data_IF_837512205104
#
_entry.id   IF_837512205104
#
_cell.length_a   1.000
_cell.length_b   1.000
_cell.length_c   1.000
_cell.angle_alpha   90.00
_cell.angle_beta   90.00
_cell.angle_gamma   90.00
#
_symmetry.space_group_name_H-M   'P 1'
#
loop_
_entity.id
_entity.type
_entity.pdbx_description
1 polymer ?
#
# COMPACT_ATOMS: atom_id res chain seq x y z
N UNK A 1 29.48 42.78 59.76
CA UNK A 1 30.45 41.47 59.11
C UNK A 1 29.12 41.23 57.89
N UNK A 2 29.64 41.65 56.97
CA UNK A 2 28.29 41.37 55.42
C UNK A 2 28.46 40.42 54.70
N UNK A 3 27.26 39.31 55.21
CA UNK A 3 27.36 38.11 54.71
C UNK A 3 27.42 37.40 53.32
N UNK A 4 27.03 38.67 52.28
CA UNK A 4 26.53 39.13 51.12
C UNK A 4 28.05 38.77 50.15
N UNK A 5 29.38 38.31 50.29
CA UNK A 5 30.99 38.69 49.76
C UNK A 5 31.15 36.84 48.97
N UNK A 6 30.17 36.06 49.12
CA UNK A 6 31.19 34.60 48.41
C UNK A 6 30.70 34.76 47.21
N UNK A 7 31.62 34.91 46.32
CA UNK A 7 31.63 34.94 45.00
C UNK A 7 31.77 33.10 45.11
N UNK A 8 30.84 32.14 43.95
CA UNK A 8 31.04 31.14 43.57
C UNK A 8 32.44 30.74 43.13
N UNK A 9 32.89 29.81 43.48
CA UNK A 9 33.95 29.27 43.25
C UNK A 9 34.09 28.19 41.95
N UNK A 10 33.97 28.44 40.64
CA UNK A 10 34.17 28.27 39.53
C UNK A 10 34.89 26.70 39.33
N UNK A 11 34.45 25.34 40.04
CA UNK A 11 35.65 24.25 39.71
C UNK A 11 35.22 23.61 38.31
N UNK A 12 36.53 23.65 37.53
CA UNK A 12 36.84 23.02 36.10
C UNK A 12 36.16 21.82 36.13
N UNK A 13 34.65 21.73 35.82
CA UNK A 13 34.06 20.55 35.67
C UNK A 13 33.62 21.31 34.37
N UNK A 14 33.84 20.31 32.92
CA UNK A 14 33.42 20.18 31.37
C UNK A 14 32.00 20.14 31.65
N UNK A 15 31.30 21.40 31.66
CA UNK A 15 29.34 21.26 31.94
C UNK A 15 29.18 20.58 30.38
N UNK A 16 28.74 19.36 30.69
CA UNK A 16 27.82 18.87 29.71
C UNK A 16 26.60 19.29 29.04
N UNK A 17 26.12 20.51 28.73
CA UNK A 17 24.68 20.67 28.64
C UNK A 17 24.02 19.79 28.37
N UNK A 18 23.27 18.95 28.73
CA UNK A 18 22.22 17.74 28.62
C UNK A 18 21.35 18.94 28.64
N UNK A 19 20.90 18.45 26.97
CA UNK A 19 19.85 19.11 26.29
C UNK A 19 18.28 18.73 27.09
N UNK A 20 17.39 19.90 27.51
CA UNK A 20 16.42 19.49 28.24
C UNK A 20 15.09 18.91 27.06
N UNK A 21 15.36 18.20 26.90
CA UNK A 21 14.06 17.46 25.99
C UNK A 21 12.67 17.73 26.83
N UNK A 22 12.13 18.78 25.78
CA UNK A 22 10.41 19.18 26.55
C UNK A 22 9.00 18.08 25.87
N UNK A 23 9.20 17.41 26.61
CA UNK A 23 7.87 16.34 26.59
C UNK A 23 6.83 16.81 25.85
N UNK A 24 6.17 16.49 24.67
CA UNK A 24 5.15 16.91 24.33
C UNK A 24 4.05 16.85 25.25
N UNK A 25 2.91 18.05 25.32
CA UNK A 25 1.67 17.76 26.10
C UNK A 25 1.18 16.34 25.71
N UNK A 26 0.93 15.73 26.91
CA UNK A 26 -0.10 14.34 26.45
C UNK A 26 -1.51 14.75 25.64
N UNK A 27 -2.00 16.03 26.19
CA UNK A 27 -3.41 16.56 25.43
C UNK A 27 -2.71 16.40 23.89
N UNK A 28 -1.57 17.09 23.38
CA UNK A 28 -1.16 17.10 21.86
C UNK A 28 -1.05 16.11 21.33
N UNK A 29 -0.87 14.76 22.21
CA UNK A 29 -0.06 13.43 21.58
C UNK A 29 -1.59 13.22 21.29
N UNK A 30 -2.40 13.19 22.21
CA UNK A 30 -3.59 12.34 22.01
C UNK A 30 -4.77 12.84 20.93
N UNK A 31 -4.28 14.36 21.00
CA UNK A 31 -5.13 14.78 19.56
C UNK A 31 -4.60 14.79 18.42
N UNK A 32 -3.40 13.97 17.99
CA UNK A 32 -2.36 13.80 16.84
C UNK A 32 -3.15 12.20 16.48
N UNK A 33 -3.09 11.44 17.97
CA UNK A 33 -2.67 10.04 17.77
C UNK A 33 -4.65 9.50 17.49
N UNK A 34 -5.64 10.06 18.32
CA UNK A 34 -6.98 9.39 18.06
C UNK A 34 -7.41 9.61 16.70
N UNK A 35 -7.11 10.30 15.62
CA UNK A 35 -7.56 10.07 14.22
C UNK A 35 -7.05 9.18 13.66
N UNK A 36 -6.14 9.10 14.08
CA UNK A 36 -5.10 7.79 13.32
C UNK A 36 -5.52 6.24 13.81
N UNK A 37 -6.28 6.08 15.20
CA UNK A 37 -6.90 5.34 15.78
C UNK A 37 -8.04 4.99 15.32
N UNK A 38 -8.65 5.84 15.06
CA UNK A 38 -9.91 6.08 14.43
C UNK A 38 -10.28 5.33 13.00
N UNK A 39 -9.21 5.95 12.35
CA UNK A 39 -8.89 5.47 10.73
C UNK A 39 -8.79 4.00 10.45
N UNK A 40 -7.72 3.68 11.57
CA UNK A 40 -7.44 1.95 11.62
C UNK A 40 -8.76 1.27 12.41
N UNK A 41 -9.40 1.58 13.33
CA UNK A 41 -10.60 1.05 13.82
C UNK A 41 -11.72 0.94 12.77
N UNK A 42 -12.03 2.26 11.38
CA UNK A 42 -12.95 1.99 10.84
C UNK A 42 -12.86 1.06 9.21
N UNK A 43 -11.21 1.29 9.25
CA UNK A 43 -10.74 0.36 8.29
C UNK A 43 -10.44 -0.73 8.11
N UNK A 44 -10.42 -1.83 10.04
CA UNK A 44 -10.32 -3.12 10.24
C UNK A 44 -11.41 -3.88 9.38
N UNK A 45 -12.81 -3.60 9.65
CA UNK A 45 -13.67 -4.13 8.78
C UNK A 45 -13.26 -4.35 7.03
N UNK A 46 -13.13 -3.41 6.61
CA UNK A 46 -12.51 -3.70 4.74
C UNK A 46 -11.85 -4.38 4.93
N UNK A 47 -10.42 -4.00 5.49
CA UNK A 47 -9.32 -5.38 5.58
C UNK A 47 -10.26 -6.48 5.64
N UNK A 48 -10.74 -6.86 6.90
CA UNK A 48 -10.65 -8.11 7.30
C UNK A 48 -11.74 -8.90 6.22
N UNK A 49 -12.80 -8.08 6.02
CA UNK A 49 -13.77 -8.49 4.76
C UNK A 49 -13.03 -8.55 3.31
N UNK A 50 -12.44 -7.70 3.09
CA UNK A 50 -11.68 -8.00 1.78
C UNK A 50 -10.86 -9.23 1.71
N UNK A 51 -9.99 -9.65 2.69
CA UNK A 51 -9.11 -10.94 3.21
C UNK A 51 -9.96 -11.99 3.39
N UNK A 52 -10.99 -12.18 3.77
CA UNK A 52 -12.20 -13.27 4.03
C UNK A 52 -12.28 -13.66 2.56
N UNK A 53 -12.82 -12.09 1.67
CA UNK A 53 -12.86 -12.51 0.13
C UNK A 53 -12.05 -13.36 -0.75
N UNK A 54 -10.75 -12.71 -0.46
CA UNK A 54 -9.71 -12.63 -1.36
C UNK A 54 -9.18 -14.42 -1.10
N UNK A 55 -9.33 -14.48 0.85
CA UNK A 55 -8.81 -16.37 0.89
C UNK A 55 -9.91 -17.20 0.17
N UNK A 56 -11.19 -16.76 0.36
CA UNK A 56 -12.55 -17.67 -0.07
C UNK A 56 -12.55 -17.35 -2.00
N UNK A 57 -12.40 -16.45 -2.78
CA UNK A 57 -11.94 -16.55 -4.05
C UNK A 57 -10.93 -17.33 -4.04
N UNK A 58 -9.33 -17.46 -3.71
CA UNK A 58 -8.37 -18.31 -3.81
C UNK A 58 -8.50 -20.10 -3.51
N UNK A 59 -9.40 -19.94 -2.60
CA UNK A 59 -10.18 -21.61 -2.24
C UNK A 59 -10.64 -21.70 -3.60
N UNK A 60 -11.71 -20.92 -3.78
CA UNK A 60 -12.67 -21.74 -4.93
C UNK A 60 -11.88 -21.53 -6.05
N UNK A 61 -10.77 -20.98 -6.62
CA UNK A 61 -10.19 -21.15 -7.78
C UNK A 61 -9.10 -22.56 -7.73
N UNK A 62 -8.62 -22.54 -6.72
CA UNK A 62 -7.36 -23.38 -6.19
C UNK A 62 -8.69 -24.74 -6.15
N UNK A 63 -9.56 -25.12 -5.94
CA UNK A 63 -10.85 -25.99 -6.01
C UNK A 63 -11.17 -26.44 -7.35
N UNK A 64 -11.49 -25.34 -8.11
CA UNK A 64 -11.61 -25.53 -9.86
C UNK A 64 -10.27 -26.16 -10.46
N UNK A 65 -8.84 -25.76 -10.06
CA UNK A 65 -7.67 -26.52 -10.62
C UNK A 65 -7.06 -27.31 -10.48
N UNK A 66 -7.85 -28.26 -9.19
CA UNK A 66 -7.68 -29.17 -8.59
C UNK A 66 -8.76 -30.13 -8.87
N UNK A 67 -9.64 -29.84 -9.40
CA UNK A 67 -10.68 -30.30 -9.55
C UNK A 67 -11.36 -30.59 -11.07
N UNK A 68 -11.22 -32.12 -11.05
CA UNK A 68 -11.52 -32.27 -12.95
C UNK A 68 -13.12 -31.95 -12.81
N UNK A 69 -13.90 -31.51 -12.11
CA UNK A 69 -15.76 -31.73 -11.43
C UNK A 69 -16.22 -30.38 -12.78
N UNK A 70 -17.00 -31.65 -12.93
CA UNK A 70 -18.21 -30.73 -13.89
C UNK A 70 -18.95 -29.59 -12.73
N UNK A 71 -18.08 -29.08 -11.88
CA UNK A 71 -19.25 -28.04 -11.13
C UNK A 71 -19.65 -27.09 -11.27
N UNK A 72 -20.75 -26.82 -12.26
CA UNK A 72 -21.60 -26.55 -12.68
C UNK A 72 -22.21 -24.93 -11.69
N UNK A 73 -22.39 -25.66 -10.49
CA UNK A 73 -22.95 -25.44 -9.22
C UNK A 73 -21.95 -24.11 -8.74
N UNK A 74 -20.55 -24.15 -8.45
CA UNK A 74 -19.62 -23.51 -8.44
C UNK A 74 -19.81 -21.76 -9.22
N UNK A 75 -19.97 -22.02 -10.31
CA UNK A 75 -19.73 -20.00 -11.19
C UNK A 75 -20.83 -19.50 -10.90
N UNK A 76 -21.94 -19.97 -10.16
CA UNK A 76 -23.06 -18.64 -9.82
C UNK A 76 -22.66 -18.00 -8.28
N UNK A 77 -21.95 -19.46 -7.63
CA UNK A 77 -21.30 -18.50 -6.00
C UNK A 77 -19.97 -17.23 -6.50
N UNK A 78 -19.48 -17.56 -7.30
CA UNK A 78 -18.20 -16.81 -8.24
C UNK A 78 -18.80 -15.69 -8.66
N UNK A 79 -19.56 -15.80 -9.51
CA UNK A 79 -20.58 -14.71 -9.90
C UNK A 79 -21.44 -13.68 -8.46
N UNK A 80 -21.91 -14.32 -8.18
CA UNK A 80 -22.53 -13.79 -7.00
C UNK A 80 -21.50 -13.33 -5.99
N UNK A 81 -20.38 -13.68 -5.70
CA UNK A 81 -18.68 -13.06 -4.90
C UNK A 81 -18.62 -11.85 -5.72
N UNK A 82 -17.98 -11.62 -7.34
CA UNK A 82 -17.70 -11.06 -8.18
C UNK A 82 -18.38 -9.67 -7.65
N UNK A 83 -19.37 -8.93 -7.86
CA UNK A 83 -20.18 -8.36 -7.65
C UNK A 83 -19.37 -7.19 -6.13
N UNK A 84 -19.87 -7.76 -4.61
CA UNK A 84 -19.52 -7.40 -3.31
C UNK A 84 -18.05 -7.31 -3.29
N UNK A 85 -17.25 -8.13 -4.32
CA UNK A 85 -15.69 -7.73 -3.92
C UNK A 85 -15.30 -6.65 -5.11
N UNK A 86 -16.02 -6.91 -6.61
CA UNK A 86 -15.93 -5.80 -7.06
C UNK A 86 -15.84 -4.22 -6.70
N UNK A 87 -17.52 -4.34 -5.83
CA UNK A 87 -17.83 -2.91 -4.90
C UNK A 87 -16.96 -2.95 -4.01
N UNK A 88 -16.22 -3.67 -3.12
CA UNK A 88 -15.23 -2.95 -2.24
C UNK A 88 -13.84 -2.88 -2.80
N UNK A 89 -13.70 -3.41 -3.36
CA UNK A 89 -12.11 -3.14 -4.51
C UNK A 89 -12.11 -1.64 -5.11
N UNK A 90 -13.58 -1.32 -5.28
CA UNK A 90 -13.36 -0.07 -5.98
C UNK A 90 -13.61 1.23 -5.02
N UNK A 91 -14.15 0.92 -3.85
CA UNK A 91 -14.58 1.51 -2.42
C UNK A 91 -13.58 2.15 -2.00
N UNK A 92 -12.23 0.75 -1.82
CA UNK A 92 -11.43 1.14 -1.53
C UNK A 92 -9.97 1.71 -2.61
N UNK A 93 -10.29 1.73 -3.75
CA UNK A 93 -9.34 2.48 -4.82
C UNK A 93 -9.39 3.65 -4.82
N UNK A 94 -11.21 4.50 -3.99
CA UNK A 94 -11.78 5.93 -4.16
C UNK A 94 -11.25 6.33 -3.08
N UNK A 95 -10.97 5.49 -1.81
CA UNK A 95 -10.39 6.46 -0.76
C UNK A 95 -8.88 6.15 -0.09
N UNK A 96 -8.10 5.07 -0.33
CA UNK A 96 -6.64 4.93 -0.51
C UNK A 96 -6.02 4.44 -1.84
N UNK A 97 -6.00 5.18 -2.94
CA UNK A 97 -5.50 5.25 -4.19
C UNK A 97 -4.10 4.60 -3.84
N UNK A 98 -3.09 5.97 -3.30
CA UNK A 98 -1.75 5.00 -2.75
C UNK A 98 -1.68 3.53 -2.99
N UNK A 99 -2.40 3.05 -1.69
CA UNK A 99 -1.85 1.50 -1.30
C UNK A 99 -2.92 0.73 -2.10
N UNK A 100 -3.57 1.25 -2.43
CA UNK A 100 -4.68 0.47 -4.14
C UNK A 100 -3.62 -0.05 -4.79
N UNK A 101 -2.82 0.84 -5.23
CA UNK A 101 -2.22 0.97 -6.36
C UNK A 101 -0.75 0.19 -5.99
N UNK A 102 -0.31 -0.02 -4.70
CA UNK A 102 1.00 -0.48 -4.42
C UNK A 102 0.48 -2.05 -4.19
N UNK A 103 -0.76 -2.48 -4.02
CA UNK A 103 -1.65 -4.15 -4.11
C UNK A 103 -1.77 -4.31 -5.52
N UNK A 104 -1.90 -3.58 -6.33
CA UNK A 104 -2.01 -3.83 -7.90
C UNK A 104 -1.13 -4.20 -8.48
N UNK A 105 0.59 -3.12 -7.78
CA UNK A 105 1.29 -3.49 -8.35
C UNK A 105 2.31 -4.46 -7.80
N UNK A 106 1.83 -5.44 -6.62
CA UNK A 106 2.55 -6.74 -5.96
C UNK A 106 1.78 -7.81 -6.56
N UNK A 107 0.17 -7.49 -6.92
CA UNK A 107 -0.48 -9.08 -7.69
C UNK A 107 0.15 -9.14 -9.48
N UNK A 108 0.59 -7.74 -10.12
CA UNK A 108 0.92 -7.68 -11.33
C UNK A 108 2.12 -8.35 -11.16
N UNK A 109 3.08 -8.28 -10.39
CA UNK A 109 4.40 -8.81 -10.15
C UNK A 109 4.56 -10.47 -9.81
N UNK A 110 3.24 -10.61 -9.08
CA UNK A 110 3.10 -12.22 -8.65
C UNK A 110 2.60 -13.23 -9.74
N UNK A 111 1.79 -12.55 -10.45
CA UNK A 111 1.25 -12.91 -12.12
C UNK A 111 1.81 -12.97 -12.71
N UNK A 112 3.18 -12.21 -12.73
CA UNK A 112 4.24 -12.56 -13.90
C UNK A 112 5.11 -13.21 -13.17
N UNK A 113 5.53 -13.65 -12.18
CA UNK A 113 6.44 -14.48 -11.23
C UNK A 113 6.18 -15.85 -11.63
N UNK A 114 4.74 -16.18 -11.23
CA UNK A 114 4.31 -17.29 -11.53
C UNK A 114 4.23 -17.66 -12.88
N UNK A 115 3.18 -16.76 -13.92
CA UNK A 115 3.56 -17.01 -15.07
C UNK A 115 5.11 -17.12 -15.36
N UNK A 116 6.25 -16.65 -15.50
CA UNK A 116 7.87 -16.88 -15.55
C UNK A 116 7.62 -18.69 -15.27
N UNK A 117 7.43 -18.68 -14.49
CA UNK A 117 7.55 -20.55 -13.86
C UNK A 117 7.41 -21.34 -14.64
N UNK A 118 5.73 -20.91 -15.10
CA UNK A 118 4.66 -22.38 -15.84
C UNK A 118 5.39 -21.71 -17.48
N UNK A 119 5.90 -21.02 -18.20
CA UNK A 119 6.82 -20.55 -19.89
C UNK A 119 8.06 -21.58 -19.22
N UNK A 120 8.75 -21.37 -18.04
CA UNK A 120 9.77 -22.17 -18.43
C UNK A 120 9.73 -23.66 -18.23
N UNK A 121 8.75 -24.41 -17.56
CA UNK A 121 8.33 -25.78 -17.45
C UNK A 121 7.70 -26.57 -18.47
N UNK A 122 7.02 -25.68 -19.50
CA UNK A 122 5.85 -26.03 -20.88
C UNK A 122 6.30 -25.15 -22.06
N UNK A 123 6.46 -25.71 -22.87
CA UNK A 123 6.52 -24.90 -24.23
C UNK A 123 5.41 -24.82 -24.95
N UNK A 124 4.17 -25.30 -25.07
CA UNK A 124 3.23 -26.17 -25.65
C UNK A 124 2.12 -24.70 -26.25
N UNK A 125 1.59 -23.67 -25.69
CA UNK A 125 0.95 -22.87 -25.77
C UNK A 125 1.21 -21.38 -25.36
N UNK A 126 1.48 -20.84 -26.67
CA UNK A 126 2.09 -19.50 -26.05
C UNK A 126 1.01 -18.11 -26.40
N UNK A 127 0.30 -18.70 -27.13
CA UNK A 127 -0.80 -17.18 -27.44
C UNK A 127 -1.87 -16.82 -26.20
N UNK A 128 -2.44 -18.11 -25.24
CA UNK A 128 -2.87 -17.45 -23.74
C UNK A 128 -2.29 -16.88 -23.24
N UNK A 129 -0.62 -17.41 -22.88
CA UNK A 129 0.35 -16.97 -22.52
C UNK A 129 0.54 -15.67 -22.57
N UNK A 130 0.70 -15.13 -24.08
CA UNK A 130 1.15 -13.73 -24.25
C UNK A 130 0.05 -12.78 -23.26
N UNK A 131 -1.39 -13.15 -23.36
CA UNK A 131 -2.44 -12.28 -23.31
C UNK A 131 -1.94 -12.27 -21.60
N UNK A 132 -2.10 -13.42 -20.80
CA UNK A 132 -2.04 -13.54 -19.31
C UNK A 132 -0.45 -12.55 -18.54
N UNK A 133 0.41 -12.79 -19.17
CA UNK A 133 1.69 -11.41 -19.39
C UNK A 133 1.14 -10.16 -19.52
N UNK A 134 0.76 -9.62 -20.95
CA UNK A 134 -0.10 -8.48 -21.12
C UNK A 134 -0.92 -8.39 -19.98
N UNK A 135 -1.82 -8.44 -19.38
CA UNK A 135 -2.48 -9.08 -18.33
C UNK A 135 -1.58 -8.28 -16.66
N UNK A 136 -0.65 -9.00 -17.07
CA UNK A 136 0.13 -8.44 -15.49
C UNK A 136 0.73 -7.23 -15.62
N UNK A 137 1.61 -6.84 -17.14
CA UNK A 137 1.80 -5.96 -17.22
C UNK A 137 0.90 -4.28 -16.88
N UNK A 138 -0.60 -4.81 -17.36
CA UNK A 138 -1.40 -3.63 -17.22
C UNK A 138 -1.59 -3.41 -15.84
N UNK A 139 -2.02 -4.61 -15.12
CA UNK A 139 -1.85 -4.17 -13.81
C UNK A 139 -1.19 -3.77 -13.04
N UNK A 140 0.13 -3.97 -13.05
CA UNK A 140 1.27 -3.01 -13.04
C UNK A 140 1.15 -1.56 -13.36
N UNK A 141 0.98 -0.74 -14.74
CA UNK A 141 0.46 0.51 -15.21
C UNK A 141 -0.48 0.64 -14.18
N UNK A 142 -1.92 0.43 -14.54
CA UNK A 142 -3.06 0.91 -13.32
C UNK A 142 -2.68 0.87 -11.99
N UNK A 143 -1.58 0.35 -11.57
CA UNK A 143 -1.34 0.54 -9.97
C UNK A 143 -0.65 1.55 -10.03
N UNK A 144 0.88 2.09 -10.98
CA UNK A 144 1.18 3.66 -10.88
C UNK A 144 0.43 4.51 -11.23
N UNK A 145 -0.54 4.14 -11.87
CA UNK A 145 -1.37 5.54 -12.34
C UNK A 145 -2.35 6.06 -10.91
N UNK A 146 -2.91 4.80 -10.17
CA UNK A 146 -3.10 4.90 -8.96
C UNK A 146 -2.16 5.40 -8.18
N UNK A 147 -1.15 5.22 -7.43
CA UNK A 147 -0.43 5.83 -7.14
C UNK A 147 0.11 7.24 -7.76
N UNK A 148 0.38 7.33 -8.54
CA UNK A 148 0.44 9.37 -9.42
C UNK A 148 -0.54 9.84 -8.42
N UNK A 149 -2.00 9.15 -8.53
CA UNK A 149 -3.43 9.89 -8.08
C UNK A 149 -3.06 10.11 -6.94
N UNK A 150 -2.55 9.55 -6.14
CA UNK A 150 -2.23 9.50 -4.52
C UNK A 150 -1.74 10.69 -3.95
N UNK A 151 -0.50 11.07 -4.78
CA UNK A 151 0.11 12.07 -4.82
C UNK A 151 -0.32 13.47 -4.55
N UNK A 152 -0.28 14.20 -3.11
CA UNK A 152 -0.92 15.39 -2.84
C UNK A 152 -0.21 16.55 -2.82
N UNK A 153 1.00 16.60 -3.10
CA UNK A 153 2.34 17.13 -2.22
C UNK A 153 2.67 17.52 -3.62
N UNK A 154 3.30 19.05 -4.26
CA UNK A 154 3.77 19.86 -5.38
C UNK A 154 5.07 19.27 -5.34
N UNK A 155 5.99 18.82 -4.25
CA UNK A 155 7.40 18.01 -4.27
C UNK A 155 7.39 16.33 -4.95
N UNK A 156 6.35 15.97 -4.44
CA UNK A 156 5.99 14.40 -4.68
C UNK A 156 5.57 14.23 -6.45
N UNK A 157 4.74 15.36 -6.93
CA UNK A 157 4.56 15.08 -7.73
C UNK A 157 5.67 15.41 -9.08
N UNK A 158 6.65 16.58 -8.72
CA UNK A 158 7.37 16.82 -9.18
C UNK A 158 8.93 16.06 -9.29
N UNK A 159 8.97 14.71 -7.97
CA UNK A 159 10.11 13.68 -8.51
C UNK A 159 9.50 12.63 -9.05
N UNK A 160 8.07 12.52 -8.98
CA UNK A 160 7.44 11.65 -9.99
C UNK A 160 7.65 11.95 -11.62
N UNK A 161 7.47 13.24 -11.94
CA UNK A 161 7.16 13.47 -13.10
C UNK A 161 8.84 13.33 -13.61
N UNK A 162 9.91 13.84 -12.92
CA UNK A 162 11.32 13.52 -13.01
C UNK A 162 11.83 12.18 -13.55
N UNK A 163 10.81 11.27 -12.74
CA UNK A 163 11.36 9.51 -13.02
C UNK A 163 10.86 9.64 -14.21
N UNK A 164 9.23 9.62 -14.35
CA UNK A 164 8.59 9.05 -15.60
C UNK A 164 8.71 10.05 -16.72
N UNK A 165 8.77 11.19 -16.66
CA UNK A 165 8.66 12.59 -17.90
C UNK A 165 9.87 13.27 -18.21
N UNK A 166 10.73 12.86 -17.47
CA UNK A 166 12.21 13.49 -17.40
C UNK A 166 12.11 15.19 -17.46
N UNK A 167 13.16 16.10 -17.06
CA UNK A 167 12.94 17.36 -16.95
C UNK A 167 12.54 18.61 -17.42
N UNK A 168 12.23 18.06 -18.87
CA UNK A 168 11.46 19.40 -19.58
C UNK A 168 9.86 19.62 -19.52
N UNK A 169 9.69 17.95 -18.52
CA UNK A 169 8.08 18.41 -18.70
C UNK A 169 7.77 19.61 -17.23
N UNK A 170 9.04 19.41 -16.62
CA UNK A 170 8.95 20.19 -15.15
C UNK A 170 8.73 21.86 -15.21
N UNK A 171 9.78 22.10 -16.12
CA UNK A 171 9.22 23.78 -16.53
C UNK A 171 7.83 24.46 -17.77
N UNK A 172 6.98 23.00 -17.05
CA UNK A 172 5.58 23.78 -18.04
C UNK A 172 4.68 24.16 -16.88
N UNK A 173 4.76 23.63 -15.04
CA UNK A 173 3.85 23.66 -14.62
C UNK A 173 4.31 24.90 -13.37
#
# INVERSE_FOLDING_TARGET
MDPAARKPRVWGGTWIAVPYVKFPNPVDVLKRVLPLVLIAVATWPVLGGMLVALIFFVSVVAGISASSIESGWLLPFLAAGILPLGAGLYWFRCRLPGWYGGLEIAVGFLLAAHYLNEVLGNLGNADTRSLTALGALYIVVRGLDNIYKSLKKPTQILRWNRVFFGRESVSKL
#
